data_IF_429766544791
#
_entry.id   IF_429766544791
#
_cell.length_a   1.000
_cell.length_b   1.000
_cell.length_c   1.000
_cell.angle_alpha   90.00
_cell.angle_beta   90.00
_cell.angle_gamma   90.00
#
_symmetry.space_group_name_H-M   'P 1'
#
loop_
_entity.id
_entity.type
_entity.pdbx_description
1 polymer ?
#
# COMPACT_ATOMS: atom_id res chain seq x y z
N UNK A 1 -26.45 8.08 -7.72
CA UNK A 1 -25.32 7.16 -7.19
C UNK A 1 -24.19 8.00 -6.13
N UNK A 2 -23.79 7.56 -5.20
CA UNK A 2 -22.80 8.73 -4.73
C UNK A 2 -21.27 8.47 -5.64
N UNK A 3 -21.08 9.82 -5.25
CA UNK A 3 -19.24 9.40 -5.96
C UNK A 3 -18.58 9.15 -4.77
N UNK A 4 -17.42 7.77 -5.53
CA UNK A 4 -16.95 7.18 -4.85
C UNK A 4 -15.21 7.91 -5.34
N UNK A 5 -14.82 8.46 -4.06
CA UNK A 5 -13.15 9.14 -4.78
C UNK A 5 -12.57 8.61 -3.50
N UNK A 6 -11.87 7.51 -2.67
CA UNK A 6 -11.05 6.95 -1.58
C UNK A 6 -11.17 5.23 -2.15
N UNK A 7 -10.75 5.03 -3.59
CA UNK A 7 -10.30 4.10 -3.87
C UNK A 7 -8.75 3.27 -3.33
N UNK A 8 -8.15 4.72 -2.63
CA UNK A 8 -6.98 4.12 -1.87
C UNK A 8 -7.13 3.70 -0.58
N UNK A 9 -8.33 3.69 -0.03
CA UNK A 9 -8.61 2.91 1.19
C UNK A 9 -9.07 1.72 0.67
N UNK A 10 -10.28 1.29 -0.07
CA UNK A 10 -10.54 0.13 -0.35
C UNK A 10 -11.50 0.51 -2.04
N UNK A 11 -11.14 -0.62 -2.98
CA UNK A 11 -11.90 -0.51 -4.01
C UNK A 11 -13.06 -1.13 -3.99
N UNK A 12 -13.80 -0.45 -4.60
CA UNK A 12 -15.52 -1.70 -4.81
C UNK A 12 -14.77 -3.39 -5.51
N UNK A 13 -15.34 -4.20 -5.24
CA UNK A 13 -15.48 -5.82 -6.10
C UNK A 13 -15.27 -5.87 -7.00
N UNK A 14 -14.27 -5.95 -7.91
CA UNK A 14 -15.03 -6.07 -9.42
C UNK A 14 -16.61 -7.04 -9.59
N UNK A 15 -17.10 -6.92 -10.90
CA UNK A 15 -17.98 -8.24 -10.93
C UNK A 15 -17.13 -9.56 -11.27
N UNK A 16 -16.13 -9.42 -12.55
CA UNK A 16 -15.23 -10.52 -12.55
C UNK A 16 -14.95 -11.25 -11.64
N UNK A 17 -14.04 -10.78 -10.36
CA UNK A 17 -13.79 -11.00 -9.07
C UNK A 17 -14.91 -11.82 -8.32
N UNK A 18 -15.85 -11.16 -8.80
CA UNK A 18 -17.03 -11.34 -7.67
C UNK A 18 -17.53 -13.51 -8.07
N UNK A 19 -17.18 -13.04 -9.50
CA UNK A 19 -18.64 -14.35 -10.15
C UNK A 19 -17.17 -15.23 -10.13
N UNK A 20 -15.98 -15.00 -9.89
CA UNK A 20 -15.26 -16.03 -9.57
C UNK A 20 -14.76 -16.23 -8.63
N UNK A 21 -15.02 -15.80 -7.50
CA UNK A 21 -15.19 -15.38 -5.96
C UNK A 21 -16.30 -16.59 -5.56
N UNK A 22 -17.15 -16.62 -5.79
CA UNK A 22 -18.83 -17.22 -5.53
C UNK A 22 -18.58 -18.14 -6.32
N UNK A 23 -17.60 -18.95 -7.24
CA UNK A 23 -17.92 -19.87 -7.80
C UNK A 23 -16.76 -20.80 -7.15
N UNK A 24 -15.38 -20.00 -6.80
CA UNK A 24 -14.65 -20.90 -6.12
C UNK A 24 -15.25 -20.88 -4.52
N UNK A 25 -16.22 -20.40 -3.94
CA UNK A 25 -16.50 -20.41 -2.88
C UNK A 25 -17.42 -22.03 -2.65
N UNK A 26 -17.65 -22.50 -3.50
CA UNK A 26 -18.70 -23.62 -3.64
C UNK A 26 -17.43 -25.15 -3.52
N UNK A 27 -16.39 -24.89 -3.43
CA UNK A 27 -15.19 -25.55 -3.64
C UNK A 27 -14.97 -26.34 -1.82
N UNK A 28 -15.16 -27.57 -1.98
CA UNK A 28 -14.91 -28.06 -0.37
C UNK A 28 -13.63 -29.03 -0.70
N UNK A 29 -13.00 -28.72 0.00
CA UNK A 29 -11.54 -29.45 0.30
C UNK A 29 -10.36 -28.55 1.19
N UNK A 30 -9.87 -29.57 2.00
CA UNK A 30 -8.50 -28.90 2.99
C UNK A 30 -6.99 -28.66 1.39
N UNK A 31 -6.77 -27.95 1.09
CA UNK A 31 -5.40 -27.70 0.21
C UNK A 31 -4.36 -29.05 0.55
N UNK A 32 -4.68 -29.46 2.03
CA UNK A 32 -3.36 -29.81 2.51
C UNK A 32 -4.25 -31.85 2.99
N UNK A 33 -4.95 -31.83 2.44
CA UNK A 33 -5.24 -33.29 2.23
C UNK A 33 -5.10 -34.42 0.99
N UNK A 34 -4.90 -35.34 1.59
CA UNK A 34 -4.31 -36.44 0.03
C UNK A 34 -5.67 -37.03 -0.37
N UNK A 35 -7.25 -36.75 -0.26
CA UNK A 35 -8.22 -37.39 -1.14
C UNK A 35 -8.27 -36.09 -2.10
N UNK A 36 -9.26 -36.66 -3.16
CA UNK A 36 -9.08 -36.27 -4.42
C UNK A 36 -9.96 -34.32 -4.31
N UNK A 37 -11.09 -34.73 -3.25
CA UNK A 37 -11.41 -33.17 -3.05
C UNK A 37 -10.27 -32.18 -2.41
N UNK A 38 -9.32 -32.97 -1.41
CA UNK A 38 -8.32 -31.94 -1.18
C UNK A 38 -6.95 -31.43 -2.38
N UNK A 39 -7.01 -32.76 -3.39
CA UNK A 39 -6.01 -32.55 -4.04
C UNK A 39 -6.84 -31.51 -4.92
N UNK A 40 -8.22 -31.18 -5.56
CA UNK A 40 -8.89 -30.44 -6.11
C UNK A 40 -8.47 -29.00 -5.69
N UNK A 41 -8.97 -29.01 -4.32
CA UNK A 41 -8.37 -27.77 -3.90
C UNK A 41 -6.91 -26.76 -3.55
N UNK A 42 -6.09 -27.94 -3.75
CA UNK A 42 -4.74 -27.54 -3.84
C UNK A 42 -4.26 -26.79 -5.20
N UNK A 43 -5.15 -27.83 -6.19
CA UNK A 43 -4.92 -27.13 -7.45
C UNK A 43 -5.35 -25.31 -7.68
N UNK A 44 -6.00 -25.50 -7.40
CA UNK A 44 -6.91 -24.38 -7.34
C UNK A 44 -6.07 -23.29 -7.19
N UNK A 45 -6.22 -23.81 -5.69
CA UNK A 45 -4.59 -22.68 -4.93
C UNK A 45 -3.40 -22.26 -5.56
N UNK A 46 -2.68 -23.77 -6.10
CA UNK A 46 -1.68 -23.11 -6.51
C UNK A 46 -1.54 -23.01 -8.18
N UNK A 47 -2.88 -22.85 -9.06
CA UNK A 47 -3.01 -22.06 -10.09
C UNK A 47 -3.74 -20.49 -9.86
N UNK A 48 -4.21 -19.97 -8.65
CA UNK A 48 -3.99 -19.00 -8.33
C UNK A 48 -2.79 -18.43 -8.17
N UNK A 49 -1.67 -19.59 -7.26
CA UNK A 49 -0.71 -18.25 -6.92
C UNK A 49 0.19 -18.34 -8.26
N UNK A 50 0.16 -19.16 -9.03
CA UNK A 50 0.88 -19.13 -10.69
C UNK A 50 0.26 -18.14 -11.35
N UNK A 51 -0.69 -17.62 -11.27
CA UNK A 51 -1.47 -16.41 -11.76
C UNK A 51 -1.21 -15.25 -11.08
N UNK A 52 -1.31 -14.87 -10.00
CA UNK A 52 -0.73 -13.90 -8.94
C UNK A 52 0.48 -13.64 -9.52
N UNK A 53 1.82 -14.36 -9.45
CA UNK A 53 3.23 -14.56 -9.46
C UNK A 53 3.57 -14.13 -10.90
N UNK A 54 2.66 -14.16 -11.87
CA UNK A 54 2.78 -14.09 -13.87
C UNK A 54 2.64 -12.55 -13.56
N UNK A 55 1.45 -11.87 -12.91
CA UNK A 55 0.92 -10.34 -12.99
C UNK A 55 1.91 -9.66 -11.66
N UNK A 56 2.32 -10.07 -10.69
CA UNK A 56 3.58 -9.34 -10.09
C UNK A 56 5.10 -9.75 -10.73
N UNK A 57 5.14 -10.63 -11.77
CA UNK A 57 6.63 -10.39 -12.28
C UNK A 57 7.12 -10.75 -11.25
N UNK A 58 7.37 -12.49 -10.48
CA UNK A 58 7.87 -13.33 -10.39
C UNK A 58 7.57 -14.77 -10.29
N UNK A 59 8.43 -15.46 -9.33
CA UNK A 59 7.93 -17.22 -9.61
C UNK A 59 7.33 -17.49 -8.13
N UNK A 60 6.36 -18.51 -8.71
CA UNK A 60 5.02 -18.83 -7.94
C UNK A 60 5.67 -19.15 -6.32
N UNK A 61 6.64 -19.54 -6.19
CA UNK A 61 7.08 -19.98 -4.49
C UNK A 61 7.71 -18.98 -4.35
N UNK A 62 7.76 -17.58 -4.75
CA UNK A 62 7.80 -16.53 -4.00
C UNK A 62 6.73 -16.25 -3.70
N UNK A 63 5.35 -16.18 -3.97
CA UNK A 63 4.28 -15.81 -3.44
C UNK A 63 3.68 -16.79 -2.15
N UNK A 64 3.47 -15.48 -0.94
CA UNK A 64 3.54 -16.12 0.32
C UNK A 64 1.68 -15.87 0.55
N UNK A 65 0.46 -15.91 1.05
CA UNK A 65 -0.68 -15.81 1.08
C UNK A 65 -0.72 -15.30 2.16
N UNK A 66 -1.61 -14.51 2.60
CA UNK A 66 -1.65 -13.25 3.98
C UNK A 66 -3.27 -12.77 3.81
N UNK A 67 -3.80 -12.32 5.28
CA UNK A 67 -4.73 -11.81 5.65
C UNK A 67 -4.80 -10.43 4.87
N UNK A 68 -3.77 -9.89 4.02
CA UNK A 68 -3.68 -8.75 3.34
C UNK A 68 -2.40 -7.88 3.95
N UNK A 69 -2.31 -6.83 3.49
CA UNK A 69 -1.18 -5.93 3.11
C UNK A 69 -0.47 -5.64 4.71
N UNK A 70 -1.12 -5.58 5.65
CA UNK A 70 -1.04 -5.56 7.34
C UNK A 70 0.12 -6.82 7.56
N UNK A 71 -0.72 -8.03 7.34
CA UNK A 71 0.02 -9.17 7.76
C UNK A 71 1.07 -9.20 7.26
N UNK A 72 1.38 -8.74 5.78
CA UNK A 72 2.44 -8.82 4.83
C UNK A 72 3.90 -8.01 5.54
N UNK A 73 2.91 -6.77 5.45
CA UNK A 73 4.00 -6.01 6.41
C UNK A 73 5.15 -6.23 7.56
N UNK A 74 4.06 -6.77 8.59
CA UNK A 74 4.56 -7.54 9.62
C UNK A 74 5.19 -8.76 9.79
N UNK A 75 4.77 -9.42 8.27
CA UNK A 75 5.80 -11.08 8.43
C UNK A 75 7.11 -10.60 7.69
N UNK A 76 7.51 -9.53 6.71
CA UNK A 76 8.18 -9.37 6.35
C UNK A 76 9.75 -8.29 6.82
N UNK A 77 8.63 -7.27 7.89
CA UNK A 77 10.21 -6.27 8.78
C UNK A 77 10.51 -7.15 9.76
N UNK A 78 9.40 -7.85 10.84
CA UNK A 78 9.57 -8.95 11.72
C UNK A 78 10.53 -10.22 11.81
N UNK A 79 9.85 -10.73 10.65
CA UNK A 79 10.53 -11.85 9.84
C UNK A 79 12.05 -11.79 9.63
N UNK A 80 12.36 -10.67 8.77
CA UNK A 80 13.75 -10.26 8.50
C UNK A 80 14.45 -10.04 9.66
N UNK A 81 13.77 -8.96 10.60
CA UNK A 81 14.65 -8.47 11.62
C UNK A 81 15.11 -9.87 12.35
N UNK A 82 14.19 -10.63 12.97
CA UNK A 82 14.74 -11.55 13.43
C UNK A 82 15.79 -12.87 12.80
N UNK A 83 15.37 -12.75 11.61
CA UNK A 83 16.16 -13.55 11.39
C UNK A 83 17.69 -13.64 11.03
N UNK A 84 18.01 -12.32 10.75
CA UNK A 84 19.32 -11.44 10.53
C UNK A 84 19.82 -10.98 11.70
N UNK A 85 19.43 -10.92 12.84
CA UNK A 85 20.15 -11.09 14.02
C UNK A 85 21.04 -9.84 14.34
N UNK A 86 20.11 -8.69 13.37
CA UNK A 86 21.06 -6.89 13.74
C UNK A 86 19.99 -6.33 13.90
N UNK A 87 20.33 -5.29 14.78
CA UNK A 87 19.81 -3.78 15.25
C UNK A 87 18.76 -2.61 14.71
N UNK A 88 19.92 -2.65 13.51
CA UNK A 88 19.07 -1.19 12.86
C UNK A 88 18.35 -1.89 11.78
N UNK A 89 17.14 -0.92 11.99
CA UNK A 89 15.90 -0.46 10.35
C UNK A 89 15.67 0.44 9.74
N UNK A 90 16.31 1.02 8.68
CA UNK A 90 16.28 1.77 8.39
C UNK A 90 15.02 2.31 6.89
N UNK A 91 14.16 3.36 7.77
CA UNK A 91 12.72 3.45 7.23
C UNK A 91 12.54 4.93 6.79
N UNK A 92 11.12 5.43 6.44
CA UNK A 92 10.94 6.64 6.37
C UNK A 92 9.79 6.68 7.52
N UNK A 93 9.45 8.03 7.72
CA UNK A 93 8.57 8.71 8.94
C UNK A 93 6.99 8.53 8.13
N UNK A 94 7.39 8.82 6.42
CA UNK A 94 6.18 8.57 5.70
C UNK A 94 5.65 7.36 5.08
N UNK A 95 5.97 5.84 6.52
CA UNK A 95 5.53 4.74 5.59
C UNK A 95 4.06 4.79 6.52
N UNK A 96 3.32 3.79 5.61
CA UNK A 96 2.09 3.16 6.13
C UNK A 96 2.04 2.92 7.48
N UNK A 97 0.96 2.95 8.34
CA UNK A 97 1.04 2.47 10.08
C UNK A 97 1.15 0.56 9.96
N UNK A 98 0.75 -0.02 9.21
CA UNK A 98 1.50 -1.52 8.96
C UNK A 98 3.22 -1.80 9.09
N UNK A 99 3.70 -0.78 8.63
CA UNK A 99 5.05 -0.59 8.75
C UNK A 99 5.61 0.04 9.84
N UNK A 100 5.15 1.40 10.22
CA UNK A 100 5.31 2.11 11.49
C UNK A 100 5.41 1.41 12.81
N UNK A 101 3.86 1.28 12.71
CA UNK A 101 3.71 0.14 14.25
C UNK A 101 4.42 -1.16 14.07
N UNK A 102 5.12 -2.01 13.15
CA UNK A 102 5.56 -3.00 13.14
C UNK A 102 7.21 -2.60 13.57
N UNK A 103 8.25 -1.31 12.88
CA UNK A 103 8.95 -0.58 13.54
C UNK A 103 9.38 -0.12 15.19
N UNK A 104 7.96 0.33 15.61
CA UNK A 104 7.84 0.93 16.67
C UNK A 104 8.17 -0.33 17.63
N UNK A 105 7.39 -1.48 17.60
CA UNK A 105 7.23 -2.54 18.29
C UNK A 105 8.48 -3.55 18.31
N UNK A 106 9.31 -2.98 17.56
CA UNK A 106 10.89 -3.49 17.31
C UNK A 106 11.75 -2.76 18.02
N UNK A 107 11.03 -1.49 18.29
CA UNK A 107 12.09 -0.55 19.16
C UNK A 107 11.45 -1.09 20.18
N UNK A 108 10.48 -1.26 21.02
CA UNK A 108 10.55 -2.05 22.20
C UNK A 108 11.39 -2.97 22.38
N UNK A 109 11.32 -3.89 21.58
CA UNK A 109 12.74 -4.96 21.78
C UNK A 109 13.95 -5.04 21.45
N UNK A 110 14.24 -3.84 21.57
CA UNK A 110 15.70 -3.43 21.45
C UNK A 110 16.19 -2.74 20.19
N UNK A 111 15.11 -2.89 18.75
CA UNK A 111 16.23 -2.49 17.43
C UNK A 111 16.19 -0.71 17.41
N UNK A 112 16.93 -0.38 16.64
CA UNK A 112 17.11 0.83 16.51
C UNK A 112 16.94 1.21 15.25
N UNK A 113 16.01 2.26 15.16
CA UNK A 113 15.66 2.62 14.03
C UNK A 113 16.01 3.70 13.49
N UNK A 114 16.85 4.07 11.93
CA UNK A 114 17.60 5.18 11.60
C UNK A 114 16.15 5.53 10.33
N UNK A 115 15.57 6.77 10.92
CA UNK A 115 14.37 7.51 10.11
C UNK A 115 15.10 8.26 8.99
N UNK A 116 15.18 7.89 7.65
CA UNK A 116 15.35 9.03 6.62
C UNK A 116 14.93 10.23 6.30
N UNK A 117 15.58 10.96 6.17
CA UNK A 117 14.95 12.51 6.31
C UNK A 117 14.03 12.08 3.90
N UNK A 118 12.92 13.32 4.33
CA UNK A 118 11.88 13.26 3.22
C UNK A 118 11.88 14.81 2.48
N UNK A 119 12.14 15.00 1.33
CA UNK A 119 11.81 15.98 0.70
C UNK A 119 10.50 16.31 1.38
N UNK A 120 9.94 18.27 0.80
CA UNK A 120 8.83 18.23 0.94
C UNK A 120 7.36 17.67 -0.09
N UNK A 121 8.16 16.97 -1.36
CA UNK A 121 7.28 16.19 -1.61
C UNK A 121 7.16 14.60 -1.81
N UNK A 122 7.57 14.19 -0.61
CA UNK A 122 7.57 13.02 0.32
C UNK A 122 7.97 11.73 -0.25
N UNK A 123 9.29 12.69 -1.48
CA UNK A 123 10.84 11.72 -1.38
C UNK A 123 11.61 11.33 -0.60
N UNK A 124 12.16 9.89 -0.51
CA UNK A 124 13.27 10.30 0.33
C UNK A 124 14.81 10.60 -0.01
N UNK A 125 15.59 10.84 1.04
CA UNK A 125 17.00 11.65 0.55
C UNK A 125 17.72 10.30 0.51
N UNK A 126 18.19 10.17 -0.61
CA UNK A 126 19.25 8.87 -1.27
C UNK A 126 20.37 9.36 -0.45
N UNK A 127 20.53 9.93 -0.45
CA UNK A 127 22.12 10.65 0.28
C UNK A 127 22.18 10.81 1.74
N UNK A 128 21.27 10.91 1.91
CA UNK A 128 21.25 10.30 3.63
C UNK A 128 20.82 8.55 3.83
N UNK A 129 20.43 8.00 2.85
CA UNK A 129 20.39 6.49 2.68
C UNK A 129 21.94 6.28 2.31
N UNK A 130 22.42 6.78 1.33
CA UNK A 130 24.07 6.61 1.15
C UNK A 130 24.83 6.35 2.74
N UNK A 131 24.46 7.75 2.69
CA UNK A 131 25.39 7.62 4.22
C UNK A 131 25.01 6.92 5.56
N UNK A 132 24.15 6.55 5.95
CA UNK A 132 23.38 5.24 6.90
C UNK A 132 24.42 4.23 6.34
N UNK A 133 23.92 3.77 5.13
CA UNK A 133 24.88 2.40 4.73
C UNK A 133 26.26 2.15 4.55
N UNK A 134 26.81 3.43 4.11
CA UNK A 134 28.52 3.24 4.28
C UNK A 134 28.55 3.24 5.74
N UNK A 135 28.21 3.90 6.42
CA UNK A 135 28.21 4.04 8.31
C UNK A 135 28.42 2.77 9.05
N UNK A 136 27.07 2.53 8.71
CA UNK A 136 26.14 1.01 9.63
C UNK A 136 25.60 0.06 9.02
N UNK A 137 26.04 -0.40 7.66
CA UNK A 137 25.51 -1.45 6.87
C UNK A 137 25.36 -2.43 7.84
N UNK A 138 26.76 -2.76 8.16
CA UNK A 138 26.61 -4.36 9.25
C UNK A 138 26.17 -4.57 10.31
N UNK A 139 25.44 -3.19 11.24
CA UNK A 139 24.25 -3.39 11.53
C UNK A 139 22.71 -3.46 11.16
N UNK A 140 22.86 -3.33 9.58
CA UNK A 140 21.59 -2.99 9.02
C UNK A 140 20.58 -4.41 9.23
N UNK A 141 19.36 -4.57 10.00
CA UNK A 141 18.85 -5.59 9.66
C UNK A 141 18.01 -5.77 8.23
N UNK A 142 17.51 -4.46 7.67
CA UNK A 142 16.47 -4.30 6.63
C UNK A 142 16.80 -3.12 6.22
N UNK A 143 16.34 -2.43 5.21
CA UNK A 143 15.85 -1.37 4.90
C UNK A 143 14.25 -1.87 4.33
N UNK A 144 13.03 -0.70 5.00
CA UNK A 144 11.84 -0.86 4.37
C UNK A 144 11.32 0.32 4.03
N UNK A 145 10.74 0.58 2.84
CA UNK A 145 10.36 1.51 2.55
C UNK A 145 9.14 1.44 1.47
N UNK A 146 7.78 2.06 1.35
CA UNK A 146 6.37 1.92 0.21
C UNK A 146 7.24 2.67 -0.51
N UNK A 147 6.65 1.79 -1.95
CA UNK A 147 7.06 2.17 -3.46
C UNK A 147 6.11 3.45 -3.50
N UNK A 148 4.92 3.48 -3.12
CA UNK A 148 3.92 4.24 -3.43
C UNK A 148 3.25 5.14 -2.52
N UNK A 149 3.26 6.01 -1.65
CA UNK A 149 2.68 6.67 -0.56
C UNK A 149 1.51 6.41 -0.83
N UNK A 150 0.71 5.90 -0.13
CA UNK A 150 -0.84 5.86 -0.33
C UNK A 150 -1.69 7.41 0.26
N UNK A 151 -1.16 8.17 0.61
CA UNK A 151 -1.64 9.67 0.68
C UNK A 151 -1.66 10.79 -0.12
N UNK A 152 -0.11 10.85 -0.59
CA UNK A 152 -0.03 11.60 -1.88
C UNK A 152 0.47 11.32 -3.22
N UNK A 153 0.25 9.96 -2.91
CA UNK A 153 0.54 9.27 -4.39
C UNK A 153 2.53 9.35 -4.75
N UNK A 154 3.42 9.72 -4.14
CA UNK A 154 4.56 9.74 -4.41
C UNK A 154 5.27 9.12 -4.83
N UNK A 155 6.26 8.66 -5.79
CA UNK A 155 7.12 7.55 -5.60
C UNK A 155 8.45 7.45 -4.99
N UNK A 156 8.97 6.36 -4.79
CA UNK A 156 10.03 5.91 -3.74
C UNK A 156 11.14 5.49 -5.40
N UNK A 157 12.18 5.88 -5.37
CA UNK A 157 13.14 4.90 -6.65
C UNK A 157 13.49 3.67 -6.01
N UNK A 158 12.69 3.21 -5.78
CA UNK A 158 12.89 1.81 -5.35
C UNK A 158 13.97 1.19 -6.13
N UNK A 159 14.07 1.08 -7.43
CA UNK A 159 15.41 0.36 -7.95
C UNK A 159 17.03 0.97 -7.74
N UNK A 160 16.42 2.06 -7.45
CA UNK A 160 18.07 3.15 -6.51
C UNK A 160 18.30 2.58 -5.33
N UNK A 161 16.91 2.59 -4.79
CA UNK A 161 17.71 1.84 -3.43
C UNK A 161 18.10 0.95 -3.20
N UNK A 162 17.59 -0.22 -4.07
CA UNK A 162 17.87 -1.76 -3.96
C UNK A 162 19.09 -1.75 -4.30
N UNK A 163 19.62 -1.41 -5.44
CA UNK A 163 20.97 -1.21 -6.46
C UNK A 163 21.99 -0.89 -4.75
N UNK A 164 21.29 0.59 -4.64
CA UNK A 164 22.41 0.82 -3.28
C UNK A 164 22.36 -0.51 -1.97
N UNK A 165 21.49 -0.59 -1.51
CA UNK A 165 21.29 -1.68 -0.75
C UNK A 165 21.76 -2.78 -0.97
N UNK A 166 22.45 -3.79 -2.27
CA UNK A 166 22.93 -4.46 -2.76
C UNK A 166 24.53 -4.91 -2.50
N UNK A 167 25.03 -3.23 -2.54
CA UNK A 167 26.47 -3.24 -2.63
C UNK A 167 26.82 -3.42 -0.91
N UNK A 168 26.15 -3.38 -0.30
CA UNK A 168 26.15 -3.35 1.42
C UNK A 168 25.50 -4.67 1.87
N UNK A 169 25.14 -6.02 1.16
CA UNK A 169 24.29 -6.48 1.22
C UNK A 169 23.02 -6.31 2.25
N UNK A 170 22.69 -5.57 2.07
CA UNK A 170 21.00 -5.12 3.09
C UNK A 170 20.11 -5.72 2.34
N UNK A 171 18.80 -6.37 2.79
CA UNK A 171 17.49 -6.50 2.46
C UNK A 171 16.76 -5.31 2.34
N UNK A 172 16.09 -5.06 1.58
CA UNK A 172 15.22 -4.43 0.69
C UNK A 172 13.99 -5.39 0.99
N UNK A 173 12.51 -4.65 2.00
CA UNK A 173 11.48 -5.04 1.97
C UNK A 173 10.70 -3.49 1.04
N UNK A 174 9.90 -3.58 0.49
CA UNK A 174 8.51 -2.74 -0.21
C UNK A 174 6.82 -2.95 0.35
N UNK A 175 6.25 -1.88 0.84
CA UNK A 175 4.98 -1.93 1.15
C UNK A 175 4.60 -1.75 -0.29
N UNK A 176 4.18 -2.53 -1.27
CA UNK A 176 3.74 -2.44 -2.27
C UNK A 176 2.07 -2.33 -3.36
N UNK A 177 1.60 -1.74 -1.83
CA UNK A 177 0.08 -2.14 -1.62
C UNK A 177 -0.76 -0.78 -2.41
N UNK A 178 0.26 0.22 -2.66
CA UNK A 178 -0.67 1.76 -3.64
C UNK A 178 0.22 1.32 -4.99
N UNK A 179 1.05 0.63 -5.00
CA UNK A 179 2.15 0.89 -6.30
C UNK A 179 1.59 -0.17 -7.34
N UNK A 180 1.16 -1.77 -6.92
CA UNK A 180 0.87 -2.67 -7.34
C UNK A 180 -0.30 -2.08 -8.77
N UNK A 181 -0.19 -2.70 -9.46
CA UNK A 181 -1.32 -1.97 -10.56
C UNK A 181 -1.44 -1.11 -11.01
N UNK A 182 -0.96 -0.11 -10.26
CA UNK A 182 -1.08 1.34 -10.36
C UNK A 182 0.49 2.14 -11.40
N UNK A 183 1.35 1.32 -11.25
CA UNK A 183 2.43 1.54 -12.03
C UNK A 183 3.08 0.18 -12.43
N UNK A 184 3.78 0.73 -13.49
CA UNK A 184 4.97 -0.36 -13.86
C UNK A 184 5.64 -1.16 -12.71
N UNK A 185 5.31 -2.38 -12.22
CA UNK A 185 5.51 -3.10 -11.06
C UNK A 185 5.94 -5.03 -11.61
N UNK A 186 7.22 -4.64 -11.39
CA UNK A 186 8.05 -6.34 -11.41
C UNK A 186 8.69 -6.41 -10.83
N UNK A 187 8.59 -7.57 -9.90
CA UNK A 187 9.03 -7.56 -8.44
C UNK A 187 10.73 -8.63 -8.55
N UNK A 188 10.60 -9.35 -9.69
CA UNK A 188 11.43 -10.22 -10.55
C UNK A 188 12.77 -9.22 -10.70
N UNK A 189 12.89 -7.95 -11.44
CA UNK A 189 13.19 -6.67 -12.07
C UNK A 189 13.73 -5.46 -10.57
N UNK A 190 13.27 -5.92 -9.77
CA UNK A 190 13.29 -4.27 -8.68
C UNK A 190 14.28 -4.43 -8.28
N UNK A 191 14.57 -5.85 -7.55
CA UNK A 191 15.88 -6.31 -7.17
C UNK A 191 15.11 -5.89 -5.26
N UNK A 192 13.99 -5.97 -4.59
CA UNK A 192 13.63 -6.70 -3.83
C UNK A 192 13.63 -8.01 -3.03
N UNK A 193 13.96 -7.61 -1.70
CA UNK A 193 13.93 -9.20 -0.78
C UNK A 193 12.22 -8.98 -0.43
N UNK A 194 11.80 -8.64 -0.32
CA UNK A 194 10.50 -8.58 -0.35
C UNK A 194 9.07 -7.43 -0.75
N UNK A 195 8.00 -8.04 -0.67
CA UNK A 195 7.16 -7.16 -1.36
C UNK A 195 5.82 -7.23 -0.60
N UNK A 196 4.61 -6.60 -0.20
CA UNK A 196 3.51 -6.58 -0.01
C UNK A 196 2.64 -5.96 -1.02
N UNK A 197 1.73 -6.29 -0.93
CA UNK A 197 0.60 -6.82 -1.34
C UNK A 197 -0.60 -6.98 -1.54
N UNK A 198 -2.15 -6.49 -1.14
CA UNK A 198 -3.36 -6.77 -1.00
C UNK A 198 -4.52 -6.96 -2.08
N UNK A 199 -5.70 -7.79 -2.13
CA UNK A 199 -6.21 -7.75 -2.93
C UNK A 199 -7.28 -6.43 -3.30
N UNK A 200 -8.03 -6.17 -1.33
CA UNK A 200 -9.03 -5.10 -1.32
C UNK A 200 -8.77 -3.70 -2.49
N UNK A 201 -7.18 -3.32 -2.72
CA UNK A 201 -6.76 -2.02 -3.73
C UNK A 201 -7.02 -2.41 -5.07
N UNK A 202 -7.35 -3.55 -5.38
CA UNK A 202 -7.02 -4.08 -7.03
C UNK A 202 -8.98 -4.29 -7.43
N UNK A 203 -10.02 -3.83 -5.93
CA UNK A 203 -11.14 -4.67 -6.79
C UNK A 203 -11.55 -6.02 -6.15
N UNK A 204 -10.57 -6.68 -5.20
CA UNK A 204 -10.24 -8.07 -4.73
C UNK A 204 -11.05 -7.54 -3.53
N UNK A 205 -10.97 -8.74 -2.97
CA UNK A 205 -11.82 -9.52 -1.59
C UNK A 205 -10.93 -8.62 -0.25
N UNK A 206 -11.69 -8.07 0.65
CA UNK A 206 -10.89 -7.63 1.87
C UNK A 206 -10.63 -8.85 2.65
N UNK A 207 -9.48 -9.05 3.37
CA UNK A 207 -8.68 -10.05 4.25
C UNK A 207 -8.11 -11.33 3.39
N UNK A 208 -8.13 -10.42 2.55
CA UNK A 208 -6.96 -11.18 1.74
C UNK A 208 -5.60 -10.26 0.79
N UNK A 209 -4.41 -10.62 1.17
CA UNK A 209 -3.27 -10.01 0.41
C UNK A 209 -1.94 -11.29 0.46
N UNK A 210 -0.74 -10.83 -0.07
CA UNK A 210 0.29 -11.67 -0.22
C UNK A 210 1.59 -11.06 -0.35
N UNK A 211 2.44 -11.70 0.60
CA UNK A 211 3.75 -11.65 0.95
C UNK A 211 4.77 -12.08 -0.56
N UNK A 212 5.62 -11.14 -1.22
CA UNK A 212 6.06 -12.02 -1.97
C UNK A 212 7.74 -11.99 -1.30
N UNK A 213 8.46 -12.63 -1.32
CA UNK A 213 10.08 -13.25 -0.85
C UNK A 213 10.44 -14.06 -1.71
N UNK A 214 11.57 -12.65 -2.17
CA UNK A 214 12.46 -13.39 -3.29
C UNK A 214 13.01 -15.04 -2.70
N UNK A 215 13.69 -15.97 -3.43
CA UNK A 215 14.07 -17.32 -3.42
C UNK A 215 15.44 -16.88 -2.32
N UNK A 216 16.28 -16.01 -2.62
CA UNK A 216 17.67 -15.64 -1.79
C UNK A 216 17.44 -15.32 -0.25
N UNK A 217 15.89 -14.78 0.14
CA UNK A 217 15.82 -14.07 1.19
C UNK A 217 14.90 -15.14 2.24
N UNK A 218 15.62 -15.49 3.24
CA UNK A 218 15.06 -16.49 4.73
C UNK A 218 14.56 -15.14 5.72
N UNK A 219 13.12 -15.86 5.98
CA UNK A 219 12.40 -14.81 7.25
C UNK A 219 12.13 -15.74 8.31
N UNK A 220 12.19 -15.47 9.54
CA UNK A 220 11.73 -15.97 10.74
C UNK A 220 10.15 -16.01 10.79
N UNK A 221 9.22 -17.36 10.65
CA UNK A 221 7.83 -16.81 10.86
C UNK A 221 6.61 -16.29 11.88
N UNK A 222 6.10 -15.52 11.76
CA UNK A 222 5.23 -15.08 12.85
C UNK A 222 3.98 -15.95 13.21
N UNK A 223 3.52 -17.04 12.18
CA UNK A 223 2.52 -17.98 12.62
C UNK A 223 3.06 -18.91 12.63
N UNK A 224 3.48 -20.05 13.69
CA UNK A 224 3.70 -21.65 13.62
C UNK A 224 2.84 -22.56 13.67
N UNK A 225 3.13 -23.39 12.74
CA UNK A 225 1.43 -24.50 12.79
C UNK A 225 2.11 -25.89 11.75
N UNK A 226 1.10 -25.96 11.16
CA UNK A 226 0.85 -27.18 9.97
C UNK A 226 1.88 -27.16 8.80
N UNK A 227 2.92 -26.23 8.71
CA UNK A 227 4.04 -26.08 7.92
C UNK A 227 3.44 -25.19 6.04
N UNK A 228 2.22 -24.71 6.29
CA UNK A 228 1.45 -24.10 5.01
C UNK A 228 1.80 -22.90 4.50
N UNK A 229 2.22 -22.55 3.49
CA UNK A 229 2.68 -21.37 2.63
C UNK A 229 4.41 -21.44 2.88
N UNK A 230 5.04 -22.40 2.94
CA UNK A 230 6.72 -22.83 2.73
C UNK A 230 6.26 -22.32 4.25
N UNK A 231 5.86 -22.49 5.26
CA UNK A 231 6.22 -22.72 6.66
C UNK A 231 6.59 -21.49 6.99
N UNK A 232 6.24 -20.12 6.45
CA UNK A 232 6.68 -19.04 6.90
C UNK A 232 4.79 -18.54 7.41
N UNK A 233 3.39 -18.96 6.49
CA UNK A 233 2.59 -18.47 7.09
C UNK A 233 1.64 -20.23 7.35
N UNK A 234 1.68 -20.13 8.70
CA UNK A 234 1.16 -21.51 9.24
C UNK A 234 -0.79 -20.86 9.06
N UNK A 235 -1.39 -21.97 8.68
CA UNK A 235 -2.80 -22.18 9.44
C UNK A 235 -3.56 -22.59 7.41
N UNK A 236 -4.67 -23.01 7.49
CA UNK A 236 -5.48 -23.35 6.09
C UNK A 236 -5.28 -22.26 5.56
N UNK A 237 -5.40 -22.53 3.75
CA UNK A 237 -5.16 -21.82 3.00
C UNK A 237 -6.41 -21.37 2.29
N UNK A 238 -7.03 -20.02 2.52
CA UNK A 238 -9.05 -19.92 1.72
C UNK A 238 -8.42 -19.87 0.18
N UNK A 239 -8.69 -20.76 -0.50
CA UNK A 239 -8.64 -20.99 -2.16
C UNK A 239 -9.13 -19.99 -2.61
N UNK A 240 -10.64 -20.06 -2.17
CA UNK A 240 -11.41 -18.69 -2.68
C UNK A 240 -11.32 -17.39 -2.74
N UNK A 241 -10.54 -16.66 -2.10
CA UNK A 241 -9.72 -15.54 -1.51
C UNK A 241 -8.05 -15.82 -2.41
N UNK A 242 -7.97 -16.83 -2.85
CA UNK A 242 -6.73 -16.60 -3.80
C UNK A 242 -6.88 -16.65 -5.30
N UNK A 243 -8.24 -17.13 -5.63
CA UNK A 243 -8.86 -17.18 -6.50
C UNK A 243 -9.08 -15.76 -7.03
N UNK A 244 -9.88 -15.13 -6.23
CA UNK A 244 -10.49 -13.83 -6.44
C UNK A 244 -9.17 -12.62 -6.24
N UNK A 245 -7.99 -13.07 -6.05
CA UNK A 245 -7.01 -12.26 -5.90
C UNK A 245 -6.28 -12.02 -7.38
N UNK A 246 -6.33 -13.27 -7.27
CA UNK A 246 -5.46 -13.60 -8.81
C UNK A 246 -5.97 -12.80 -9.96
N UNK A 247 -7.73 -13.09 -9.95
CA UNK A 247 -8.17 -12.34 -11.24
C UNK A 247 -8.09 -10.63 -10.85
N UNK A 248 -8.39 -10.23 -10.00
CA UNK A 248 -8.24 -9.09 -9.47
C UNK A 248 -6.69 -8.19 -9.51
N UNK A 249 -5.63 -9.18 -9.66
CA UNK A 249 -4.31 -8.27 -10.20
C UNK A 249 -4.15 -8.88 -11.88
N UNK A 250 -4.79 -9.76 -12.42
CA UNK A 250 -4.81 -9.87 -14.27
C UNK A 250 -5.89 -8.67 -14.20
N UNK A 251 -6.52 -8.01 -14.12
CA UNK A 251 -7.60 -7.57 -14.68
C UNK A 251 -7.02 -5.72 -14.31
N UNK A 252 -6.06 -5.07 -15.34
CA UNK A 252 -6.03 -4.31 -15.65
C UNK A 252 -6.70 -2.91 -15.07
N UNK A 253 -5.87 -2.08 -14.96
CA UNK A 253 -6.45 -0.52 -14.11
C UNK A 253 -6.59 0.32 -15.39
N UNK A 254 -7.62 1.15 -15.25
CA UNK A 254 -7.33 2.28 -16.27
C UNK A 254 -6.20 3.00 -16.01
N UNK A 255 -6.15 3.82 -17.71
CA UNK A 255 -5.29 5.10 -17.28
C UNK A 255 -6.40 6.42 -16.39
N UNK A 256 -5.59 6.54 -15.49
CA UNK A 256 -6.15 7.71 -14.50
C UNK A 256 -5.56 8.94 -15.12
N UNK A 257 -4.83 8.92 -16.01
CA UNK A 257 -3.84 10.57 -16.45
C UNK A 257 -5.08 11.87 -16.54
N UNK A 258 -5.90 10.97 -17.60
CA UNK A 258 -6.89 12.55 -17.92
C UNK A 258 -7.57 12.79 -16.42
N UNK A 259 -7.87 12.03 -15.98
CA UNK A 259 -9.00 12.24 -14.45
C UNK A 259 -7.68 13.08 -13.48
N UNK A 260 -6.49 12.20 -13.42
CA UNK A 260 -5.80 13.08 -12.54
C UNK A 260 -5.41 14.60 -13.13
N UNK A 261 -5.31 15.10 -14.07
CA UNK A 261 -4.99 16.60 -15.00
C UNK A 261 -6.26 17.20 -14.53
N UNK A 262 -7.38 16.58 -14.97
CA UNK A 262 -8.75 17.64 -14.99
C UNK A 262 -8.45 17.97 -13.37
N UNK A 263 -8.51 16.81 -12.56
CA UNK A 263 -8.34 16.74 -10.88
C UNK A 263 -7.78 18.23 -10.59
N UNK A 264 -6.11 17.98 -10.90
CA UNK A 264 -5.24 18.97 -10.34
C UNK A 264 -5.85 20.56 -11.17
N UNK A 265 -6.18 20.60 -12.45
CA UNK A 265 -6.34 21.86 -13.00
C UNK A 265 -7.26 22.52 -12.51
N UNK A 266 -8.47 21.75 -12.04
CA UNK A 266 -9.93 22.24 -11.59
C UNK A 266 -10.03 22.43 -9.89
N UNK A 267 -9.19 21.73 -9.31
CA UNK A 267 -8.73 21.86 -8.06
C UNK A 267 -7.81 22.92 -7.32
N UNK A 268 -6.32 23.08 -7.82
CA UNK A 268 -5.61 23.81 -7.47
C UNK A 268 -5.67 25.26 -7.37
N UNK A 269 -7.20 25.85 -7.69
CA UNK A 269 -7.15 27.30 -7.54
C UNK A 269 -7.51 27.30 -6.07
N UNK A 270 -7.88 26.34 -5.33
CA UNK A 270 -8.63 26.25 -4.58
C UNK A 270 -7.64 25.66 -3.40
N UNK A 271 -6.59 24.86 -3.86
CA UNK A 271 -6.11 24.04 -2.97
C UNK A 271 -4.77 23.96 -3.49
N UNK A 272 -3.60 23.53 -2.51
CA UNK A 272 -2.67 22.89 -3.00
C UNK A 272 -2.04 21.68 -2.88
N UNK A 273 -1.70 21.17 -4.10
CA UNK A 273 -1.18 19.61 -4.54
C UNK A 273 0.10 19.42 -3.88
N UNK A 274 -0.09 18.47 -2.66
CA UNK A 274 0.96 18.38 -1.55
C UNK A 274 2.21 17.89 -2.06
N UNK A 275 2.36 17.02 -2.99
CA UNK A 275 3.62 16.98 -3.83
C UNK A 275 4.20 17.60 -4.92
N UNK A 276 3.23 19.35 -5.03
CA UNK A 276 3.82 19.82 -6.29
C UNK A 276 3.79 19.25 -7.30
N UNK A 277 5.03 19.44 -8.34
CA UNK A 277 5.52 18.99 -9.93
C UNK A 277 5.86 18.01 -9.45
N UNK A 278 6.11 17.16 -8.55
CA UNK A 278 7.10 15.69 -8.39
C UNK A 278 6.28 14.42 -9.01
N UNK A 279 6.61 13.63 -9.89
CA UNK A 279 6.02 12.96 -10.45
C UNK A 279 5.14 12.04 -9.22
N UNK A 280 4.17 11.43 -9.45
CA UNK A 280 3.23 10.32 -8.52
C UNK A 280 2.39 9.25 -9.77
N UNK A 281 1.93 8.53 -8.44
CA UNK A 281 1.01 7.69 -9.68
C UNK A 281 -0.61 8.83 -9.63
N UNK A 282 -1.28 8.74 -11.17
CA UNK A 282 -2.26 9.19 -11.36
C UNK A 282 -3.50 9.36 -10.65
N UNK A 283 -3.30 7.87 -10.38
CA UNK A 283 -4.72 7.44 -8.80
C UNK A 283 -5.08 8.00 -7.40
N UNK A 284 -3.79 8.63 -7.66
CA UNK A 284 -3.80 9.50 -6.34
C UNK A 284 -3.95 10.74 -5.96
N UNK A 285 -4.22 11.79 -5.09
CA UNK A 285 -4.45 12.96 -5.48
C UNK A 285 -4.41 13.41 -3.64
N UNK A 286 -3.41 14.04 -3.45
CA UNK A 286 -3.71 15.06 -2.08
C UNK A 286 -3.59 16.27 -1.83
N UNK A 287 -4.36 17.24 -1.42
CA UNK A 287 -4.46 18.73 -1.75
C UNK A 287 -4.50 19.31 0.09
N UNK A 288 -4.02 20.06 0.01
CA UNK A 288 -4.16 21.50 1.55
C UNK A 288 -5.28 22.43 0.71
N UNK A 289 -5.74 22.83 1.57
CA UNK A 289 -6.71 23.71 2.37
C UNK A 289 -6.24 24.76 2.80
N UNK A 290 -5.88 26.10 2.80
CA UNK A 290 -5.48 26.97 3.84
C UNK A 290 -6.53 27.44 4.54
N UNK A 291 -6.50 27.61 6.16
CA UNK A 291 -7.88 27.84 6.65
C UNK A 291 -8.47 26.96 6.61
N UNK A 292 -8.53 25.32 6.21
CA UNK A 292 -9.91 24.75 6.40
C UNK A 292 -9.34 23.36 7.47
N UNK A 293 -10.83 22.85 7.90
CA UNK A 293 -10.35 21.50 8.85
C UNK A 293 -10.82 20.46 7.50
N UNK A 294 -9.79 19.50 7.40
CA UNK A 294 -9.83 18.17 6.43
C UNK A 294 -11.23 17.84 7.01
N UNK A 295 -11.58 17.63 8.06
CA UNK A 295 -12.93 16.90 8.82
C UNK A 295 -14.21 17.37 8.76
N UNK A 296 -14.24 18.72 8.51
CA UNK A 296 -15.32 19.68 8.10
C UNK A 296 -15.44 19.28 7.11
N UNK A 297 -14.48 19.12 6.20
CA UNK A 297 -14.73 19.46 4.52
C UNK A 297 -14.97 17.87 3.92
N UNK A 298 -14.92 16.57 4.84
CA UNK A 298 -15.07 15.66 4.51
C UNK A 298 -16.79 15.47 4.94
N UNK A 299 -17.61 15.68 5.96
CA UNK A 299 -18.22 16.14 6.32
C UNK A 299 -19.37 16.68 5.44
N UNK A 300 -18.91 17.79 4.91
CA UNK A 300 -19.72 18.91 3.76
C UNK A 300 -19.67 18.12 2.48
N UNK A 301 -18.78 17.50 2.16
CA UNK A 301 -18.73 16.85 1.19
C UNK A 301 -19.48 15.33 0.83
N UNK A 302 -19.33 14.68 2.14
CA UNK A 302 -20.74 13.67 2.10
C UNK A 302 -21.82 13.83 1.79
N UNK A 303 -21.87 15.25 2.54
CA UNK A 303 -23.77 15.56 2.62
C UNK A 303 -24.14 15.98 0.97
N UNK A 304 -23.26 16.20 0.38
CA UNK A 304 -23.27 16.23 -1.53
C UNK A 304 -23.05 14.78 -2.27
N UNK A 305 -23.16 13.92 -1.40
CA UNK A 305 -22.60 12.11 -1.70
C UNK A 305 -21.52 11.89 -2.52
N UNK A 306 -20.04 13.17 -1.87
CA UNK A 306 -18.92 12.66 -2.52
C UNK A 306 -17.90 12.24 -1.09
N UNK A 307 -17.36 10.94 -1.44
CA UNK A 307 -16.65 10.26 -0.70
C UNK A 307 -15.26 10.29 -1.44
N UNK A 308 -14.44 11.05 -0.41
CA UNK A 308 -13.32 11.27 -0.02
C UNK A 308 -12.56 10.62 1.38
N UNK A 309 -11.12 11.50 1.10
CA UNK A 309 -10.39 10.98 2.70
C UNK A 309 -9.62 11.95 3.08
N UNK A 310 -9.30 12.06 4.11
CA UNK A 310 -8.24 13.15 4.82
C UNK A 310 -6.49 12.75 4.44
N UNK A 311 -6.70 11.37 4.21
CA UNK A 311 -5.48 10.61 3.70
C UNK A 311 -5.06 10.10 5.15
N UNK A 312 -5.08 10.21 6.21
CA UNK A 312 -4.83 9.65 7.93
C UNK A 312 -5.57 8.55 8.62
N UNK A 313 -5.62 7.60 9.14
CA UNK A 313 -6.15 6.79 9.31
C UNK A 313 -6.94 7.12 10.45
N UNK A 314 -8.38 7.08 10.58
CA UNK A 314 -9.29 7.71 11.91
C UNK A 314 -8.28 6.50 12.91
N UNK A 315 -7.87 6.94 13.75
CA UNK A 315 -7.63 6.02 15.03
C UNK A 315 -8.91 6.35 16.51
N UNK A 316 -9.86 5.48 16.67
CA UNK A 316 -10.93 5.44 17.16
C UNK A 316 -11.56 6.89 17.09
N UNK A 317 -11.87 7.44 15.81
CA UNK A 317 -12.76 8.56 15.60
C UNK A 317 -12.60 9.94 15.66
N UNK A 318 -11.06 10.39 15.82
CA UNK A 318 -10.45 10.96 16.11
C UNK A 318 -9.60 11.30 14.81
N UNK A 319 -10.30 12.80 14.12
CA UNK A 319 -9.42 13.01 13.05
C UNK A 319 -7.99 13.71 13.43
N UNK A 320 -6.67 12.96 13.17
CA UNK A 320 -5.57 13.19 13.01
C UNK A 320 -4.73 14.26 12.10
N UNK A 321 -3.46 14.94 12.07
CA UNK A 321 -3.41 15.95 11.03
C UNK A 321 -2.08 14.28 10.47
N UNK A 322 -2.24 14.51 9.01
CA UNK A 322 -1.27 13.53 8.38
C UNK A 322 -0.07 13.19 9.04
N UNK A 323 0.43 12.03 9.54
CA UNK A 323 1.77 12.34 9.90
C UNK A 323 2.84 12.09 8.64
N UNK A 324 2.31 11.71 7.48
CA UNK A 324 2.99 11.87 5.81
C UNK A 324 3.22 13.18 6.40
N UNK A 325 2.45 14.20 5.96
CA UNK A 325 2.47 16.20 5.74
C UNK A 325 3.11 16.14 6.43
N UNK A 326 3.27 16.14 8.21
CA UNK A 326 3.72 16.31 8.93
C UNK A 326 5.54 15.96 9.05
N UNK A 327 5.77 14.64 8.15
CA UNK A 327 6.94 14.54 7.89
C UNK A 327 7.69 15.27 6.46
N UNK A 328 6.88 15.17 5.81
CA UNK A 328 6.92 16.41 4.61
C UNK A 328 7.52 17.73 5.18
N UNK A 329 7.00 18.35 6.40
CA UNK A 329 7.75 19.20 6.52
C UNK A 329 6.22 20.33 6.69
N UNK A 330 4.92 20.08 6.78
CA UNK A 330 4.28 20.74 6.51
C UNK A 330 3.74 21.07 8.36
N UNK A 331 2.83 22.24 8.66
CA UNK A 331 2.73 22.59 10.14
C UNK A 331 1.46 21.58 10.15
N UNK A 332 1.00 21.68 11.45
CA UNK A 332 0.16 20.90 12.13
C UNK A 332 -1.24 21.69 11.24
N UNK A 333 -1.34 22.74 11.17
CA UNK A 333 -2.76 23.49 10.49
C UNK A 333 -2.45 22.94 8.73
N UNK A 334 -1.96 23.09 8.57
CA UNK A 334 -1.83 22.46 6.96
C UNK A 334 -1.75 21.02 6.80
N UNK A 335 -1.52 20.24 7.73
CA UNK A 335 -1.63 18.46 7.64
C UNK A 335 -3.05 18.37 8.19
N UNK A 336 -3.86 18.96 8.85
CA UNK A 336 -5.18 18.70 9.38
C UNK A 336 -5.75 19.33 8.12
N UNK A 337 -5.89 20.04 7.07
CA UNK A 337 -6.45 20.93 6.16
C UNK A 337 -6.79 19.30 4.87
N UNK A 338 -5.70 18.45 4.88
CA UNK A 338 -5.62 17.28 3.66
C UNK A 338 -6.92 16.96 3.09
N UNK A 339 -6.99 17.02 2.09
CA UNK A 339 -8.07 16.27 1.47
C UNK A 339 -7.37 15.24 0.31
N UNK A 340 -7.41 13.84 0.64
CA UNK A 340 -7.10 12.55 -0.58
C UNK A 340 -7.71 13.02 -1.44
N UNK A 341 -8.03 12.47 -2.61
CA UNK A 341 -9.06 11.56 -3.73
C UNK A 341 -8.27 10.66 -4.66
N UNK A 342 -8.81 9.52 -4.60
CA UNK A 342 -8.29 8.74 -5.22
C UNK A 342 -9.13 8.00 -6.69
N UNK A 343 -9.10 8.03 -7.29
CA UNK A 343 -9.49 6.83 -8.21
C UNK A 343 -9.73 5.79 -8.76
N UNK A 344 -10.90 5.01 -9.35
CA UNK A 344 -10.64 3.76 -9.26
C UNK A 344 -11.64 3.13 -10.87
N UNK A 345 -11.74 2.05 -11.02
CA UNK A 345 -12.19 1.64 -12.04
C UNK A 345 -13.30 2.64 -13.06
N UNK A 346 -14.54 2.54 -11.69
CA UNK A 346 -15.58 2.96 -11.98
C UNK A 346 -15.57 5.17 -11.93
N UNK A 347 -14.61 5.61 -11.61
CA UNK A 347 -14.36 7.06 -11.21
C UNK A 347 -14.64 7.61 -13.08
N UNK A 348 -15.12 8.23 -13.18
CA UNK A 348 -15.85 9.36 -14.42
C UNK A 348 -14.85 10.79 -14.48
N UNK A 349 -14.89 11.23 -15.57
CA UNK A 349 -14.75 12.78 -15.61
C UNK A 349 -15.53 14.05 -14.94
N UNK A 350 -17.16 13.34 -15.24
CA UNK A 350 -18.52 13.75 -14.58
C UNK A 350 -18.15 13.66 -12.92
N UNK A 351 -17.73 12.83 -12.67
CA UNK A 351 -17.16 12.53 -10.95
C UNK A 351 -16.33 13.58 -10.52
N UNK A 352 -15.08 13.94 -11.30
CA UNK A 352 -14.30 15.16 -11.33
C UNK A 352 -14.97 16.40 -11.08
N UNK A 353 -15.91 16.45 -11.83
CA UNK A 353 -16.43 18.01 -12.26
C UNK A 353 -17.33 18.14 -11.36
N UNK A 354 -18.29 17.26 -11.07
CA UNK A 354 -19.14 17.29 -9.61
C UNK A 354 -18.58 17.66 -8.14
N UNK A 355 -17.44 17.22 -7.75
CA UNK A 355 -16.28 17.12 -7.11
C UNK A 355 -15.76 19.13 -6.99
N UNK A 356 -15.52 19.10 -8.28
CA UNK A 356 -15.01 20.73 -8.65
C UNK A 356 -16.13 21.98 -8.17
N UNK A 357 -17.02 21.50 -8.54
CA UNK A 357 -18.71 22.09 -8.50
C UNK A 357 -18.61 22.36 -7.17
N UNK A 358 -18.86 21.26 -6.11
CA UNK A 358 -18.97 21.43 -4.39
C UNK A 358 -18.18 22.24 -3.94
N UNK A 359 -16.85 22.01 -4.04
CA UNK A 359 -15.77 22.36 -3.64
C UNK A 359 -15.66 23.77 -3.09
N UNK A 360 -16.19 25.05 -3.76
CA UNK A 360 -15.70 26.18 -3.59
C UNK A 360 -16.94 26.36 -2.33
N UNK A 361 -17.61 25.75 -2.57
CA UNK A 361 -19.12 26.26 -1.34
C UNK A 361 -18.69 25.52 -0.11
N UNK A 362 -18.05 24.46 -0.25
CA UNK A 362 -17.14 23.31 0.67
C UNK A 362 -16.37 24.19 1.25
N UNK A 363 -15.01 24.45 1.01
CA UNK A 363 -14.10 25.28 1.55
C UNK A 363 -14.58 26.47 2.16
N UNK A 364 -15.28 27.09 1.22
CA UNK A 364 -15.92 28.85 2.03
C UNK A 364 -16.81 28.32 3.50
N UNK A 365 -16.98 27.40 3.62
CA UNK A 365 -18.21 26.79 5.03
C UNK A 365 -16.56 26.36 5.61
N UNK A 366 -16.08 25.65 5.40
CA UNK A 366 -14.77 24.99 6.29
C UNK A 366 -14.25 26.06 7.05
N UNK A 367 -13.83 27.33 6.02
CA UNK A 367 -13.39 28.53 6.76
C UNK A 367 -13.98 28.86 7.78
N UNK A 368 -15.32 28.94 7.97
CA UNK A 368 -15.93 29.22 8.94
C UNK A 368 -16.21 28.51 10.46
N UNK A 369 -15.64 27.55 10.24
CA UNK A 369 -15.94 26.47 11.40
C UNK A 369 -14.33 26.59 12.46
#
# INVERSE_FOLDING_TARGET
VPIYLDHAATSPLRPEVLAAYTEALQLVGNPSSIHSAGQSARAVLEDARERLAAAVGCDRNEVIFTSGGTEANNLAIKGLYAHRGRKLIITAATEHHAVLDAVEYLETQGAEVHWLSVSSAGVIDMDDLARVLEERHEEAALIALMWVNNETGAITPIEQVTALAAKYGVPVHSDGVASFQHMPTNFGDSGLSTMAITAHKLGGPVGFGALIVSRATELTPLFHGGGQERALRAGTMDAAGAVAFAVAAETPQPDYRELAALAVELISPLGTLTRGSTPGVPNILSFTFEGCSGESMLFLLDEHDIAVSNGSACTAGVARASHVLLAMGHTQESASSALRISFGPQTSLEDIKALAEALPNVVATARKI
#
